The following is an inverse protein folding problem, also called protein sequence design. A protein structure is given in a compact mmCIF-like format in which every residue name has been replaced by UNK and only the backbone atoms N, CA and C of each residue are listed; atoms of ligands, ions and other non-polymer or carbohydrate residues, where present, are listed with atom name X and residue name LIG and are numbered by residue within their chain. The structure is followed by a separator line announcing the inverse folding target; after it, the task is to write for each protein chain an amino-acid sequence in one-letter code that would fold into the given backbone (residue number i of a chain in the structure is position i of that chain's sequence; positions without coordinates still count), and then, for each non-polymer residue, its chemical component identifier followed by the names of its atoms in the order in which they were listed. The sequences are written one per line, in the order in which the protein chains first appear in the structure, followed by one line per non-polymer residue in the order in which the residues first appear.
data_IF_299083228917
#
_entry.id   IF_299083228917
#
_cell.length_a   1.000
_cell.length_b   1.000
_cell.length_c   1.000
_cell.angle_alpha   90.00
_cell.angle_beta   90.00
_cell.angle_gamma   90.00
#
_symmetry.space_group_name_H-M   'P 1'
#
loop_
_entity.id
_entity.type
_entity.pdbx_description
1 polymer ?
#
# COMPACT_ATOMS: atom_id res chain seq x y z
N UNK A 1 4.50 -0.49 38.41
CA UNK A 1 3.99 -0.17 37.16
C UNK A 1 3.32 1.57 37.22
N UNK A 2 2.30 1.50 37.85
CA UNK A 2 1.79 2.88 37.26
C UNK A 2 2.79 3.97 37.35
N UNK A 3 3.15 4.01 38.33
CA UNK A 3 4.08 5.74 38.69
C UNK A 3 5.10 5.30 37.65
N UNK A 4 6.03 4.29 37.02
CA UNK A 4 6.97 4.47 35.89
C UNK A 4 6.52 4.86 34.83
N UNK A 5 5.15 4.78 34.59
CA UNK A 5 4.29 5.08 33.30
C UNK A 5 3.94 6.33 33.30
N UNK A 6 3.85 7.17 34.10
CA UNK A 6 3.23 8.62 34.39
C UNK A 6 4.47 9.48 34.57
N UNK A 7 5.57 8.99 35.33
CA UNK A 7 6.99 9.64 34.46
C UNK A 7 7.51 9.49 33.20
N UNK A 8 7.61 8.07 32.81
CA UNK A 8 7.67 8.57 31.12
C UNK A 8 6.76 8.95 30.31
N UNK A 9 5.47 9.48 30.43
CA UNK A 9 4.58 10.30 29.60
C UNK A 9 4.91 11.59 30.42
N UNK A 10 5.11 11.84 31.42
CA UNK A 10 5.72 13.10 31.56
C UNK A 10 6.76 13.69 30.94
N UNK A 11 7.95 13.00 31.29
CA UNK A 11 9.25 13.24 30.68
C UNK A 11 9.18 13.42 28.86
N UNK A 12 7.67 12.14 28.50
CA UNK A 12 8.13 12.10 26.94
C UNK A 12 6.99 14.00 26.80
N UNK A 13 6.12 14.36 27.02
CA UNK A 13 5.39 15.69 27.04
C UNK A 13 6.13 16.42 27.39
N UNK A 14 7.20 16.62 27.72
CA UNK A 14 8.35 17.66 28.26
C UNK A 14 9.09 17.54 26.62
N UNK A 15 9.85 16.86 26.29
CA UNK A 15 10.48 16.48 25.34
C UNK A 15 9.82 17.27 23.71
N UNK A 16 8.50 16.47 23.46
CA UNK A 16 7.42 16.92 22.57
C UNK A 16 7.39 18.60 23.02
N UNK A 17 7.30 19.01 24.28
CA UNK A 17 7.31 20.28 24.28
C UNK A 17 8.53 21.46 23.73
N UNK A 18 9.44 21.03 24.13
CA UNK A 18 11.30 21.36 23.45
C UNK A 18 11.22 21.80 22.40
N UNK A 19 11.20 20.43 21.53
CA UNK A 19 10.82 19.99 20.43
C UNK A 19 10.22 20.97 19.52
N UNK A 20 8.97 20.90 19.88
CA UNK A 20 8.17 22.11 19.08
C UNK A 20 8.30 23.42 19.25
N UNK A 21 8.69 23.95 20.82
CA UNK A 21 9.56 25.56 20.99
C UNK A 21 10.73 25.67 19.86
N UNK A 22 11.39 24.77 19.61
CA UNK A 22 12.76 24.84 18.83
C UNK A 22 12.01 25.15 17.58
N UNK A 23 11.34 24.32 16.76
CA UNK A 23 10.73 24.14 15.71
C UNK A 23 10.19 25.53 15.40
N UNK A 24 9.03 25.91 16.50
CA UNK A 24 8.40 27.44 16.08
C UNK A 24 9.36 28.55 16.52
N UNK A 25 10.50 28.61 17.07
CA UNK A 25 11.64 29.38 16.85
C UNK A 25 12.01 29.90 15.50
N UNK A 26 11.81 29.00 14.53
CA UNK A 26 12.54 29.24 13.40
C UNK A 26 11.62 30.10 12.49
N UNK A 27 10.33 30.23 12.83
CA UNK A 27 9.31 30.76 11.77
C UNK A 27 9.49 32.26 12.58
N UNK A 28 9.85 33.07 11.08
CA UNK A 28 10.03 34.62 11.10
C UNK A 28 8.85 35.45 11.37
N UNK A 29 8.69 36.51 12.51
CA UNK A 29 7.60 36.60 12.63
C UNK A 29 7.07 37.89 11.41
N UNK A 30 7.42 37.56 10.72
CA UNK A 30 7.17 38.81 9.36
C UNK A 30 6.75 38.23 7.90
N UNK A 31 5.81 38.09 7.80
CA UNK A 31 4.70 38.38 6.50
C UNK A 31 3.13 38.00 6.49
N UNK A 32 2.35 38.96 6.36
CA UNK A 32 0.66 39.25 6.62
C UNK A 32 0.97 38.78 5.12
N UNK A 33 1.20 38.88 3.94
CA UNK A 33 0.70 38.82 2.89
C UNK A 33 1.47 37.21 2.35
N UNK A 34 2.12 36.08 2.34
CA UNK A 34 2.58 34.96 1.87
C UNK A 34 2.13 34.20 2.64
N UNK A 35 0.91 32.56 1.91
CA UNK A 35 0.69 31.80 2.56
C UNK A 35 1.89 30.80 2.90
N UNK A 36 3.38 31.52 2.57
CA UNK A 36 4.39 30.04 2.86
C UNK A 36 5.05 30.99 3.93
N UNK A 37 5.31 30.19 5.37
CA UNK A 37 6.01 30.79 5.95
C UNK A 37 7.47 30.16 6.15
N UNK A 38 8.68 31.44 5.32
CA UNK A 38 9.97 31.25 5.31
C UNK A 38 10.17 31.20 7.05
N UNK A 39 11.05 29.87 7.11
CA UNK A 39 11.77 28.95 7.82
C UNK A 39 13.51 29.51 7.98
N UNK A 40 14.07 30.49 9.02
CA UNK A 40 15.14 31.23 9.17
C UNK A 40 16.01 30.33 10.39
N UNK A 41 16.77 29.48 9.92
CA UNK A 41 17.62 28.83 11.13
C UNK A 41 18.99 29.77 11.23
N UNK A 42 19.67 29.24 12.17
CA UNK A 42 20.77 29.90 12.89
C UNK A 42 22.04 29.04 12.50
N UNK A 43 22.76 29.97 11.85
CA UNK A 43 23.86 29.12 11.34
C UNK A 43 24.62 28.24 11.81
N UNK A 44 24.88 28.21 13.72
CA UNK A 44 25.22 27.02 14.05
C UNK A 44 24.29 25.85 13.76
N UNK A 45 22.68 25.81 13.21
CA UNK A 45 21.92 25.05 13.42
C UNK A 45 22.14 23.82 12.21
N UNK A 46 22.29 22.45 12.93
CA UNK A 46 22.40 21.37 11.79
C UNK A 46 21.67 20.48 11.76
N UNK A 47 20.11 20.72 12.18
CA UNK A 47 19.51 19.57 12.57
C UNK A 47 19.19 18.96 13.99
N UNK A 48 17.59 18.50 13.81
CA UNK A 48 17.61 17.95 15.51
C UNK A 48 16.61 16.57 15.13
N UNK A 49 16.89 15.63 15.89
CA UNK A 49 16.51 14.75 16.43
C UNK A 49 15.64 14.12 17.45
N UNK A 50 14.91 13.03 17.43
CA UNK A 50 14.86 12.42 19.24
C UNK A 50 15.49 10.94 18.78
N UNK A 51 16.37 10.70 19.80
CA UNK A 51 17.47 9.66 19.64
C UNK A 51 16.63 8.53 20.53
N UNK A 52 17.51 6.96 20.51
CA UNK A 52 16.57 5.86 20.79
C UNK A 52 16.30 5.98 22.65
N UNK A 53 16.34 7.08 23.38
CA UNK A 53 16.35 7.35 24.29
C UNK A 53 14.97 8.06 24.59
N UNK A 54 14.23 8.47 23.63
CA UNK A 54 13.39 9.55 23.42
C UNK A 54 13.93 11.17 23.28
N UNK A 55 15.32 11.47 23.97
CA UNK A 55 15.81 12.72 24.11
C UNK A 55 15.95 13.28 22.68
N UNK A 56 15.49 14.79 22.51
CA UNK A 56 16.05 15.76 21.96
C UNK A 56 17.57 16.09 21.97
N UNK A 57 17.95 16.06 20.37
CA UNK A 57 19.26 15.83 20.19
C UNK A 57 19.42 17.32 19.38
N UNK A 58 19.86 17.70 19.31
CA UNK A 58 20.27 19.15 18.54
C UNK A 58 21.25 19.47 18.04
N UNK A 59 21.73 18.71 16.67
CA UNK A 59 23.20 19.04 15.89
C UNK A 59 23.59 21.00 15.95
N UNK A 60 25.12 21.18 16.29
CA UNK A 60 25.94 22.53 16.63
C UNK A 60 27.03 22.21 15.11
N UNK A 61 26.83 22.89 14.27
CA UNK A 61 27.74 22.68 13.54
C UNK A 61 29.61 23.69 14.15
N UNK A 62 30.53 22.60 13.78
CA UNK A 62 31.41 23.01 13.87
C UNK A 62 31.93 22.57 15.94
N UNK A 63 31.26 23.10 16.56
CA UNK A 63 31.50 23.70 17.92
C UNK A 63 30.23 24.27 18.84
N UNK A 64 29.99 24.04 19.92
CA UNK A 64 29.31 24.39 20.74
C UNK A 64 30.06 25.41 21.73
N UNK A 65 29.23 26.25 21.96
CA UNK A 65 29.17 28.11 23.35
C UNK A 65 29.24 28.20 23.76
N UNK A 66 28.60 28.81 24.97
CA UNK A 66 27.79 29.53 26.19
C UNK A 66 26.80 29.97 25.23
N UNK A 67 27.13 31.09 24.84
CA UNK A 67 26.19 31.65 23.81
C UNK A 67 25.24 30.68 23.37
N UNK A 68 25.38 30.20 22.22
CA UNK A 68 24.73 28.88 21.41
C UNK A 68 24.03 28.07 22.59
N UNK A 69 24.90 28.06 23.51
CA UNK A 69 23.50 27.16 24.17
C UNK A 69 22.62 27.84 24.68
N UNK A 70 23.18 29.03 25.77
CA UNK A 70 21.70 29.88 25.91
C UNK A 70 20.75 30.19 24.99
N UNK A 71 21.04 30.18 23.74
CA UNK A 71 20.31 30.63 22.29
C UNK A 71 19.55 29.32 22.29
N UNK A 72 19.88 27.91 22.16
CA UNK A 72 18.75 26.45 22.46
C UNK A 72 18.17 26.60 23.46
N UNK A 73 18.43 26.97 24.93
CA UNK A 73 17.61 26.53 25.90
C UNK A 73 16.44 27.68 25.82
N UNK A 74 16.83 29.14 25.09
CA UNK A 74 15.59 29.88 24.84
C UNK A 74 14.80 29.60 23.76
N UNK A 75 15.09 29.02 22.34
CA UNK A 75 14.42 28.48 21.70
C UNK A 75 13.81 27.10 21.92
N UNK A 76 13.92 26.00 23.09
CA UNK A 76 13.50 25.18 23.40
C UNK A 76 12.28 25.67 24.62
N UNK A 77 12.51 26.56 25.61
CA UNK A 77 11.77 26.91 26.47
C UNK A 77 12.16 26.32 27.69
N UNK A 78 13.39 25.89 27.63
CA UNK A 78 13.99 25.20 28.71
C UNK A 78 14.76 24.62 28.72
N UNK A 79 15.86 23.33 29.89
CA UNK A 79 17.28 22.81 29.41
C UNK A 79 15.97 21.39 29.08
N UNK A 80 17.34 20.63 28.30
CA UNK A 80 16.73 18.96 28.17
C UNK A 80 17.10 18.27 26.66
N UNK A 81 17.43 19.30 25.85
CA UNK A 81 18.18 18.99 24.87
C UNK A 81 19.33 18.82 24.70
N UNK A 82 20.25 17.53 24.33
CA UNK A 82 21.53 16.97 23.94
C UNK A 82 21.92 17.62 22.97
N UNK A 83 23.14 18.16 22.79
CA UNK A 83 24.14 19.00 21.97
C UNK A 83 24.88 18.00 21.02
N UNK A 84 24.99 17.66 20.05
CA UNK A 84 25.47 16.99 19.39
C UNK A 84 26.51 17.71 17.92
N UNK A 85 27.66 17.54 18.06
CA UNK A 85 28.65 18.66 16.70
C UNK A 85 28.19 17.75 15.34
N UNK A 86 28.46 18.33 14.45
CA UNK A 86 27.97 18.46 13.37
C UNK A 86 28.48 18.80 11.97
N UNK A 87 29.13 18.51 11.19
CA UNK A 87 29.57 19.43 9.81
C UNK A 87 29.21 20.75 8.87
N UNK A 88 27.74 20.29 9.06
CA UNK A 88 27.07 21.13 7.58
C UNK A 88 26.01 21.63 8.68
N UNK A 89 25.36 22.88 8.46
CA UNK A 89 24.77 24.00 8.60
C UNK A 89 23.31 23.59 7.63
N UNK A 90 22.08 22.80 8.73
CA UNK A 90 20.57 22.81 7.89
C UNK A 90 20.45 23.70 6.99
N UNK A 91 20.78 25.34 6.99
CA UNK A 91 20.56 25.88 5.62
C UNK A 91 21.24 25.61 4.68
N UNK A 92 22.65 24.82 4.63
CA UNK A 92 23.40 24.26 3.35
C UNK A 92 22.98 23.16 2.71
N UNK A 93 22.40 22.09 4.17
CA UNK A 93 21.57 20.91 3.42
C UNK A 93 20.25 21.37 2.34
N UNK A 94 19.49 22.53 3.08
CA UNK A 94 18.30 23.65 2.58
C UNK A 94 18.81 23.90 1.28
N UNK A 95 20.18 24.45 0.74
CA UNK A 95 19.86 25.17 -0.35
C UNK A 95 20.45 24.05 -1.26
N UNK A 96 21.04 22.85 -0.95
CA UNK A 96 21.45 21.82 -1.70
C UNK A 96 19.46 20.88 -2.19
N UNK A 97 18.87 20.81 -1.42
CA UNK A 97 17.55 20.70 -1.41
C UNK A 97 17.23 20.83 -2.49
N UNK A 98 17.16 22.37 -2.45
CA UNK A 98 16.60 23.18 -3.25
C UNK A 98 16.79 23.03 -4.80
N UNK A 99 17.95 23.12 -5.18
CA UNK A 99 18.95 23.12 -6.58
C UNK A 99 18.48 21.44 -7.03
N UNK A 100 18.69 20.23 -6.26
CA UNK A 100 18.01 19.09 -6.33
C UNK A 100 16.28 19.04 -6.58
N UNK A 101 15.25 19.95 -5.86
CA UNK A 101 13.73 19.69 -6.29
C UNK A 101 13.45 20.59 -7.67
N UNK A 102 14.13 21.52 -7.79
CA UNK A 102 13.91 22.30 -8.92
C UNK A 102 14.80 21.57 -10.20
N UNK A 103 15.92 20.75 -9.95
CA UNK A 103 16.38 19.55 -11.10
C UNK A 103 15.34 19.29 -11.44
N UNK A 104 14.44 18.03 -10.41
CA UNK A 104 13.51 17.12 -10.45
C UNK A 104 12.20 18.04 -10.98
N UNK A 105 11.83 18.87 -10.75
CA UNK A 105 10.73 19.56 -11.08
C UNK A 105 10.70 19.73 -12.55
N UNK A 106 12.16 20.09 -12.87
CA UNK A 106 12.29 20.54 -14.46
C UNK A 106 11.89 19.67 -15.19
N UNK A 107 12.12 18.40 -15.22
CA UNK A 107 12.33 17.14 -15.32
C UNK A 107 10.88 16.19 -15.69
N UNK A 108 9.98 16.74 -16.71
CA UNK A 108 8.62 16.05 -17.41
C UNK A 108 9.03 15.00 -17.80
N UNK A 109 8.40 13.73 -17.00
CA UNK A 109 7.99 12.47 -17.21
C UNK A 109 8.78 11.57 -18.39
N UNK A 110 9.41 12.25 -19.13
CA UNK A 110 10.58 11.52 -19.86
C UNK A 110 12.17 11.44 -19.71
N UNK A 111 12.85 12.46 -19.28
CA UNK A 111 14.48 12.45 -18.73
C UNK A 111 14.64 12.17 -17.68
N UNK A 112 15.02 10.94 -16.84
CA UNK A 112 15.89 10.65 -15.87
C UNK A 112 16.68 10.08 -16.05
N UNK A 113 17.92 10.43 -17.09
CA UNK A 113 18.74 9.93 -17.16
C UNK A 113 19.35 9.15 -16.11
N UNK A 114 19.38 9.62 -14.86
CA UNK A 114 19.94 9.19 -13.17
C UNK A 114 19.50 8.52 -12.58
N UNK A 115 18.15 8.05 -13.51
CA UNK A 115 17.01 7.30 -12.32
C UNK A 115 16.95 8.01 -11.30
N UNK A 116 16.75 9.44 -10.61
CA UNK A 116 17.06 10.24 -9.72
C UNK A 116 15.91 10.17 -8.86
N UNK A 117 15.33 9.88 -7.69
CA UNK A 117 13.69 9.80 -7.78
C UNK A 117 13.49 10.24 -6.69
N UNK A 118 14.33 10.49 -6.32
CA UNK A 118 14.23 11.87 -4.90
C UNK A 118 15.40 11.72 -3.81
N UNK A 119 15.17 12.67 -2.75
CA UNK A 119 16.13 12.54 -1.56
C UNK A 119 15.46 12.81 -0.65
N UNK A 120 16.72 12.91 0.81
CA UNK A 120 16.19 13.07 1.92
C UNK A 120 16.76 13.61 2.77
N UNK A 121 16.81 14.91 3.82
CA UNK A 121 17.80 15.33 4.75
C UNK A 121 18.01 14.25 5.86
N UNK A 122 18.80 14.10 6.27
CA UNK A 122 19.05 12.99 7.20
C UNK A 122 19.92 13.69 8.60
N UNK A 123 18.92 14.06 9.25
CA UNK A 123 19.61 14.64 10.71
C UNK A 123 20.22 13.94 11.31
N UNK A 124 19.86 13.00 11.96
CA UNK A 124 21.13 11.89 12.71
C UNK A 124 21.92 12.02 11.97
N UNK A 125 22.12 11.94 10.45
CA UNK A 125 23.89 11.96 10.10
C UNK A 125 24.50 13.47 9.72
N UNK A 126 23.83 13.74 9.73
CA UNK A 126 23.64 15.75 8.91
C UNK A 126 24.55 15.52 7.49
N UNK A 127 23.60 14.79 6.71
CA UNK A 127 23.89 14.66 5.18
C UNK A 127 22.20 14.68 4.15
N UNK A 128 22.66 14.83 3.53
CA UNK A 128 21.72 13.95 2.28
C UNK A 128 21.55 12.98 1.29
N UNK A 129 20.67 12.09 1.73
CA UNK A 129 20.56 10.94 0.62
C UNK A 129 20.04 11.04 -0.27
N UNK A 130 20.16 10.57 -1.20
CA UNK A 130 20.01 10.93 -2.45
C UNK A 130 19.25 9.37 -3.36
N UNK A 131 18.71 8.73 -3.79
CA UNK A 131 17.95 8.04 -4.32
C UNK A 131 17.90 8.12 -5.66
N UNK A 132 19.31 7.13 -6.39
CA UNK A 132 18.96 6.60 -7.55
C UNK A 132 19.06 5.25 -8.20
N UNK A 133 18.28 4.42 -8.53
CA UNK A 133 18.37 3.46 -9.51
C UNK A 133 19.31 2.42 -9.68
N UNK A 134 20.54 3.62 -10.22
CA UNK A 134 22.03 2.78 -10.62
C UNK A 134 22.61 3.80 -9.71
N UNK A 135 23.60 3.05 -8.91
CA UNK A 135 24.66 3.83 -7.79
C UNK A 135 26.41 3.41 -8.26
N UNK A 136 26.49 3.16 -10.20
CA UNK A 136 27.18 3.03 -10.40
C UNK A 136 28.64 4.22 -10.46
N UNK A 137 29.68 4.02 -10.51
CA UNK A 137 30.56 5.01 -10.24
C UNK A 137 30.12 6.20 -11.43
N UNK A 138 29.86 6.05 -12.86
CA UNK A 138 29.55 6.35 -13.78
C UNK A 138 28.74 7.73 -13.36
N UNK A 139 27.60 6.91 -12.97
CA UNK A 139 26.27 7.29 -12.80
C UNK A 139 26.41 8.44 -11.86
N UNK A 140 26.72 7.98 -10.89
CA UNK A 140 27.53 9.15 -9.29
C UNK A 140 28.04 10.45 -10.36
N UNK A 141 28.88 10.67 -11.13
CA UNK A 141 30.17 11.29 -11.86
C UNK A 141 29.21 12.02 -12.11
N UNK A 142 28.12 11.41 -12.97
CA UNK A 142 27.30 12.29 -14.10
C UNK A 142 26.48 13.01 -13.13
N UNK A 143 25.86 12.63 -12.43
CA UNK A 143 24.67 13.29 -11.04
C UNK A 143 25.28 14.69 -10.63
N UNK A 144 26.74 13.87 -10.08
CA UNK A 144 27.44 15.28 -9.72
C UNK A 144 27.69 16.73 -10.44
N UNK A 145 27.97 16.51 -11.65
CA UNK A 145 28.10 17.07 -12.87
C UNK A 145 27.19 18.10 -13.18
N UNK A 146 26.00 17.64 -13.29
CA UNK A 146 24.95 17.89 -13.76
C UNK A 146 23.91 18.19 -13.02
N UNK A 147 23.47 17.90 -11.87
CA UNK A 147 22.60 18.15 -10.86
C UNK A 147 23.42 19.30 -9.61
N UNK A 148 24.14 18.12 -8.83
CA UNK A 148 24.99 18.88 -7.64
C UNK A 148 26.30 17.73 -7.12
N UNK A 149 27.09 18.83 -6.84
CA UNK A 149 28.43 18.41 -6.39
C UNK A 149 28.35 18.69 -4.88
N UNK A 150 28.40 18.02 -3.50
CA UNK A 150 28.36 18.36 -2.20
C UNK A 150 28.88 17.41 -1.43
N UNK A 151 29.87 17.96 -0.49
CA UNK A 151 30.55 16.75 0.58
C UNK A 151 29.51 15.79 1.25
N UNK A 152 28.59 16.31 1.31
CA UNK A 152 27.50 15.45 2.41
C UNK A 152 26.56 14.90 1.56
N UNK A 153 26.46 14.38 0.20
CA UNK A 153 25.56 13.78 -0.26
C UNK A 153 26.30 11.63 -0.58
N UNK A 154 25.19 11.51 0.18
CA UNK A 154 25.12 9.94 0.15
C UNK A 154 24.25 9.44 -0.97
N UNK A 155 24.78 8.67 -2.13
CA UNK A 155 24.13 7.83 -3.03
C UNK A 155 24.01 6.70 -2.52
N UNK A 156 22.32 6.14 -2.32
CA UNK A 156 21.71 5.29 -2.07
C UNK A 156 20.69 4.46 -3.38
N UNK A 157 20.83 3.14 -3.20
CA UNK A 157 20.48 2.88 -4.88
C UNK A 157 18.45 2.22 -4.02
N UNK A 158 17.82 2.73 -4.74
CA UNK A 158 15.96 2.66 -4.65
C UNK A 158 15.66 2.39 -5.94
N UNK A 159 14.42 1.72 -5.40
CA UNK A 159 13.48 1.33 -6.41
C UNK A 159 12.58 2.84 -6.77
N UNK A 160 11.77 2.88 -7.92
CA UNK A 160 11.38 4.10 -8.30
C UNK A 160 9.59 4.35 -7.27
N UNK A 161 9.46 5.02 -6.29
CA UNK A 161 8.58 5.20 -5.94
C UNK A 161 7.36 5.45 -6.50
N UNK A 162 5.98 4.55 -6.15
CA UNK A 162 4.68 4.54 -6.54
C UNK A 162 3.64 4.87 -5.92
N UNK A 163 2.76 5.86 -5.96
CA UNK A 163 1.45 5.81 -5.24
C UNK A 163 0.92 4.43 -4.90
N UNK A 164 0.83 4.54 -3.85
CA UNK A 164 -0.08 2.77 -3.30
C UNK A 164 -1.50 2.66 -4.07
N UNK A 165 -2.01 2.40 -4.97
CA UNK A 165 -2.85 2.34 -4.95
C UNK A 165 -4.23 0.73 -4.27
N UNK A 166 -4.89 0.83 -3.36
CA UNK A 166 -5.67 -0.07 -3.33
C UNK A 166 -7.13 -0.97 -3.92
N UNK A 167 -6.97 -1.83 -4.20
CA UNK A 167 -7.87 -2.46 -4.87
C UNK A 167 -9.07 -3.07 -3.46
N UNK A 168 -10.31 -3.05 -4.24
CA UNK A 168 -11.33 -3.10 -2.92
C UNK A 168 -12.00 -4.70 -3.54
N UNK A 169 -12.32 -5.43 -2.33
CA UNK A 169 -12.66 -6.32 -2.49
C UNK A 169 -14.27 -6.10 -3.07
N UNK A 170 -14.55 -7.11 -3.89
CA UNK A 170 -16.10 -6.83 -5.18
C UNK A 170 -15.60 -5.75 -5.98
N UNK A 171 -14.17 -5.24 -6.41
CA UNK A 171 -14.48 -4.19 -7.43
C UNK A 171 -14.12 -4.84 -8.38
N UNK A 172 -14.36 -3.74 -9.66
CA UNK A 172 -14.33 -4.65 -11.26
C UNK A 172 -12.64 -4.89 -11.33
N UNK A 173 -12.97 -5.93 -12.27
CA UNK A 173 -11.69 -6.25 -13.02
C UNK A 173 -12.07 -6.82 -14.73
N UNK A 174 -10.97 -6.73 -15.56
CA UNK A 174 -11.16 -6.92 -16.75
C UNK A 174 -9.48 -7.43 -17.14
N UNK A 175 -9.76 -9.31 -17.34
CA UNK A 175 -8.98 -9.89 -17.89
C UNK A 175 -7.83 -9.38 -19.20
N UNK A 176 -6.70 -9.91 -19.26
CA UNK A 176 -6.08 -9.83 -20.60
C UNK A 176 -6.61 -10.63 -22.06
N UNK A 177 -8.13 -11.21 -21.72
CA UNK A 177 -8.38 -11.84 -22.43
C UNK A 177 -10.01 -11.55 -22.62
N UNK A 178 -10.09 -10.06 -22.21
CA UNK A 178 -11.44 -9.38 -22.25
C UNK A 178 -12.37 -9.30 -21.39
N UNK A 179 -12.07 -10.56 -20.70
CA UNK A 179 -13.51 -10.84 -19.78
C UNK A 179 -13.18 -10.24 -18.61
N UNK A 180 -14.72 -9.88 -18.28
CA UNK A 180 -14.96 -9.29 -17.20
C UNK A 180 -15.51 -9.80 -16.29
N UNK A 181 -15.09 -9.30 -14.53
CA UNK A 181 -15.09 -10.08 -13.39
C UNK A 181 -15.31 -8.66 -12.20
N UNK A 182 -15.06 -9.49 -11.20
CA UNK A 182 -14.79 -8.61 -9.84
C UNK A 182 -14.03 -9.57 -9.02
N UNK A 183 -12.81 -9.04 -8.26
CA UNK A 183 -12.33 -9.31 -6.84
C UNK A 183 -13.18 -9.80 -5.77
N UNK A 184 -12.78 -10.70 -5.89
CA UNK A 184 -13.03 -11.81 -4.90
C UNK A 184 -12.21 -11.65 -3.05
N UNK A 185 -11.34 -11.90 -2.59
CA UNK A 185 -10.52 -11.57 -1.72
C UNK A 185 -9.49 -11.72 -1.70
N UNK A 186 -8.54 -11.03 -0.50
CA UNK A 186 -7.28 -10.89 -0.77
C UNK A 186 -6.64 -12.47 0.15
N UNK A 187 -5.48 -12.79 -0.37
CA UNK A 187 -4.66 -14.07 0.07
C UNK A 187 -3.53 -13.99 -0.39
N UNK A 188 -2.52 -14.75 0.46
CA UNK A 188 -0.84 -14.76 0.23
C UNK A 188 -1.00 -16.07 -0.52
N UNK A 189 -0.17 -16.45 -0.78
CA UNK A 189 0.56 -17.42 -1.21
C UNK A 189 2.10 -17.90 -0.24
N UNK A 190 2.45 -19.02 0.44
CA UNK A 190 3.48 -19.31 0.66
C UNK A 190 4.50 -19.85 -0.43
N UNK A 191 4.58 -19.35 -1.44
CA UNK A 191 5.90 -20.22 -1.99
C UNK A 191 7.25 -20.80 -1.28
N UNK A 192 7.40 -21.87 -1.49
CA UNK A 192 8.66 -22.35 -0.60
C UNK A 192 10.01 -21.36 -0.81
N UNK A 193 9.69 -20.63 -1.85
CA UNK A 193 11.14 -19.91 -1.65
C UNK A 193 11.07 -18.56 -1.29
N UNK A 194 10.66 -17.96 0.36
CA UNK A 194 11.19 -17.53 1.12
C UNK A 194 10.10 -16.11 1.29
N UNK A 195 9.57 -15.69 0.23
CA UNK A 195 8.82 -14.62 0.42
C UNK A 195 7.18 -14.91 0.13
N UNK A 196 5.82 -14.54 0.79
CA UNK A 196 4.89 -14.74 0.74
C UNK A 196 4.37 -13.54 -0.67
N UNK A 197 4.09 -14.41 -1.61
CA UNK A 197 2.76 -13.52 -2.41
C UNK A 197 1.85 -13.20 -2.09
N UNK A 198 1.46 -12.35 -2.09
CA UNK A 198 0.37 -11.36 -2.28
C UNK A 198 -0.66 -11.17 -2.98
N UNK A 199 -1.82 -11.22 -3.36
CA UNK A 199 -2.43 -11.19 -4.35
C UNK A 199 -4.54 -11.32 -3.86
N UNK A 200 -5.02 -11.55 -5.21
CA UNK A 200 -6.54 -11.62 -4.66
C UNK A 200 -7.03 -13.15 -5.44
N UNK A 201 -8.03 -13.45 -4.72
CA UNK A 201 -8.77 -14.70 -5.62
C UNK A 201 -10.07 -14.42 -6.67
N UNK A 202 -10.06 -14.85 -7.48
CA UNK A 202 -11.17 -14.28 -8.45
C UNK A 202 -11.36 -15.55 -9.28
N UNK A 203 -12.89 -15.73 -9.92
CA UNK A 203 -13.46 -16.93 -11.10
C UNK A 203 -12.48 -17.31 -11.99
N UNK A 204 -12.02 -18.58 -12.17
CA UNK A 204 -11.40 -19.01 -13.29
C UNK A 204 -11.50 -18.79 -14.47
N UNK A 205 -12.83 -19.05 -14.88
CA UNK A 205 -13.51 -18.23 -16.00
C UNK A 205 -13.47 -16.81 -16.36
N UNK A 206 -13.33 -16.12 -15.52
CA UNK A 206 -12.63 -14.51 -15.93
C UNK A 206 -11.05 -14.53 -16.58
N UNK A 207 -10.41 -15.03 -15.76
CA UNK A 207 -8.88 -15.29 -16.51
C UNK A 207 -8.64 -16.19 -17.51
N UNK A 208 -8.83 -16.93 -17.26
CA UNK A 208 -8.97 -18.51 -18.09
C UNK A 208 -7.51 -19.53 -18.20
N UNK A 209 -6.55 -18.53 -17.79
CA UNK A 209 -5.19 -19.10 -17.90
C UNK A 209 -4.37 -18.65 -16.96
N UNK A 210 -3.20 -19.11 -16.34
CA UNK A 210 -2.00 -18.80 -15.70
C UNK A 210 -1.09 -17.87 -16.67
N UNK A 211 -0.94 -16.57 -16.12
CA UNK A 211 0.06 -15.98 -16.89
C UNK A 211 -0.24 -14.95 -17.36
N UNK A 212 -2.20 -15.04 -17.22
CA UNK A 212 -2.65 -13.91 -18.00
C UNK A 212 -3.07 -12.52 -16.81
N UNK A 213 -2.83 -11.44 -17.07
CA UNK A 213 -3.06 -10.32 -16.79
C UNK A 213 -4.57 -9.82 -16.50
N UNK A 214 -4.19 -9.23 -15.00
CA UNK A 214 -5.61 -8.58 -14.87
C UNK A 214 -5.56 -7.23 -14.83
N UNK A 215 -6.61 -6.08 -14.96
CA UNK A 215 -6.30 -4.67 -15.01
C UNK A 215 -7.60 -4.50 -14.17
N UNK A 216 -7.29 -3.01 -13.61
CA UNK A 216 -8.84 -2.30 -12.84
C UNK A 216 -9.80 -1.93 -13.63
N UNK A 217 -9.65 -1.82 -15.26
CA UNK A 217 -10.30 -1.04 -16.05
C UNK A 217 -9.95 -1.23 -17.53
N UNK A 218 -10.76 -0.99 -18.51
CA UNK A 218 -10.82 -1.68 -20.49
C UNK A 218 -9.96 -0.67 -20.41
N UNK A 219 -8.98 0.50 -20.24
CA UNK A 219 -8.33 0.79 -20.78
C UNK A 219 -7.08 -0.34 -20.91
N UNK A 220 -6.25 -0.98 -19.90
CA UNK A 220 -6.05 -1.78 -20.10
C UNK A 220 -4.26 -1.53 -19.80
N UNK A 221 -3.60 -0.23 -19.71
CA UNK A 221 -2.84 0.73 -19.32
C UNK A 221 -1.63 -0.17 -18.44
N UNK A 222 -2.28 -0.43 -17.09
CA UNK A 222 -1.49 -0.93 -16.24
C UNK A 222 -1.93 -2.45 -15.30
N UNK A 223 -1.52 -3.77 -15.35
CA UNK A 223 -2.00 -4.58 -15.27
C UNK A 223 -1.80 -4.61 -13.14
N UNK A 224 -2.85 -4.67 -12.32
CA UNK A 224 -2.51 -5.14 -11.13
C UNK A 224 -2.31 -6.42 -10.45
N UNK A 225 -2.57 -7.79 -11.63
CA UNK A 225 -2.26 -8.68 -11.06
C UNK A 225 -2.04 -9.61 -11.96
N UNK A 226 -1.16 -10.36 -11.46
CA UNK A 226 -1.37 -11.98 -13.08
C UNK A 226 -1.52 -13.03 -12.38
N UNK A 227 -2.34 -13.61 -13.09
CA UNK A 227 -3.01 -14.96 -12.84
C UNK A 227 -2.00 -15.91 -12.28
N UNK A 228 -1.61 -16.41 -11.25
CA UNK A 228 0.01 -17.52 -11.42
C UNK A 228 -0.86 -18.86 -10.87
N UNK A 229 -2.06 -19.18 -10.64
CA UNK A 229 -2.96 -20.17 -10.87
C UNK A 229 -3.84 -20.11 -11.59
N UNK A 230 -4.76 -20.94 -12.30
CA UNK A 230 -6.40 -20.35 -12.70
C UNK A 230 -6.83 -21.71 -13.05
N UNK A 231 -8.09 -22.30 -12.89
CA UNK A 231 -8.93 -23.58 -13.16
C UNK A 231 -10.31 -23.38 -13.36
N UNK A 232 -10.86 -23.84 -14.29
CA UNK A 232 -12.46 -23.80 -14.41
C UNK A 232 -12.53 -25.24 -15.23
N UNK A 233 -12.34 -26.29 -13.87
CA UNK A 233 -13.23 -28.00 -14.69
C UNK A 233 -13.34 -28.76 -13.02
N UNK A 234 -14.01 -29.27 -13.58
CA UNK A 234 -13.92 -30.34 -12.61
C UNK A 234 -15.19 -29.96 -11.41
N UNK A 235 -14.41 -29.83 -10.07
CA UNK A 235 -14.55 -29.51 -9.25
C UNK A 235 -13.99 -27.69 -8.51
N UNK A 236 -13.77 -27.24 -9.19
CA UNK A 236 -12.71 -25.75 -9.30
C UNK A 236 -13.40 -25.01 -10.40
N UNK A 237 -13.63 -23.45 -10.23
CA UNK A 237 -13.72 -22.23 -10.95
C UNK A 237 -13.13 -21.19 -10.33
N UNK A 238 -11.78 -21.62 -9.94
CA UNK A 238 -11.08 -20.02 -9.22
C UNK A 238 -9.77 -19.81 -9.78
N UNK A 239 -9.22 -18.47 -9.84
CA UNK A 239 -7.73 -17.89 -9.92
C UNK A 239 -7.30 -17.28 -8.84
N UNK A 240 -5.65 -17.62 -8.76
CA UNK A 240 -5.66 -16.69 -7.29
C UNK A 240 -4.19 -16.03 -8.54
N UNK A 241 -4.46 -14.59 -8.42
CA UNK A 241 -3.41 -13.34 -9.10
C UNK A 241 -2.63 -12.55 -8.19
N UNK A 242 -1.63 -12.70 -7.96
CA UNK A 242 -0.46 -12.08 -7.60
C UNK A 242 -0.60 -10.45 -7.81
N UNK A 243 -0.34 -9.19 -6.90
CA UNK A 243 -0.32 -8.50 -7.01
C UNK A 243 0.93 -8.01 -7.83
N UNK A 244 0.53 -6.77 -8.58
CA UNK A 244 1.74 -6.27 -9.73
C UNK A 244 1.74 -4.79 -9.60
N UNK A 245 3.14 -4.24 -9.83
CA UNK A 245 2.88 -2.23 -10.00
C UNK A 245 3.03 -1.85 -8.58
N UNK A 246 2.84 -2.17 -7.86
CA UNK A 246 2.22 -1.64 -6.88
C UNK A 246 1.21 -1.66 -5.67
N UNK A 247 0.35 -2.28 -6.45
CA UNK A 247 -1.07 -2.70 -6.11
C UNK A 247 -1.13 -3.14 -4.76
N UNK A 248 -1.94 -2.92 -4.15
CA UNK A 248 -2.46 -3.83 -2.45
C UNK A 248 -3.69 -4.38 -2.73
N UNK A 249 -4.47 -5.28 -2.41
CA UNK A 249 -5.80 -5.92 -2.08
C UNK A 249 -6.19 -5.65 -0.86
N UNK A 250 -7.62 -5.10 -0.66
CA UNK A 250 -8.17 -5.01 0.69
C UNK A 250 -9.28 -5.90 1.15
N UNK A 251 -9.57 -6.14 2.40
CA UNK A 251 -11.03 -7.02 2.79
C UNK A 251 -11.84 -5.77 3.01
N UNK A 252 -11.70 -4.13 2.61
CA UNK A 252 -13.13 -3.38 2.43
C UNK A 252 -13.64 -4.05 1.26
N UNK A 253 -15.21 -3.83 1.13
CA UNK A 253 -16.22 -3.94 0.46
C UNK A 253 -16.02 -2.71 -0.34
N UNK A 254 -15.93 -3.10 -1.72
CA UNK A 254 -16.43 -1.86 -2.68
C UNK A 254 -17.74 -1.39 -2.69
N UNK A 255 -17.78 0.44 -2.46
CA UNK A 255 -18.97 0.96 -2.47
C UNK A 255 -19.62 1.02 -0.93
N UNK A 256 -18.45 0.14 -0.15
CA UNK A 256 -19.17 0.13 1.26
C UNK A 256 -18.03 0.13 2.50
N UNK A 257 -19.03 0.86 3.57
CA UNK A 257 -17.46 1.16 4.68
C UNK A 257 -17.47 -0.40 5.20
N UNK A 258 -17.84 -1.12 4.94
CA UNK A 258 -17.60 -2.62 5.76
C UNK A 258 -16.37 -3.59 4.85
N UNK A 259 -15.90 -4.02 5.98
CA UNK A 259 -14.95 -5.35 5.87
C UNK A 259 -15.37 -6.82 6.07
N UNK A 260 -14.77 -7.26 4.76
CA UNK A 260 -14.63 -9.05 5.35
C UNK A 260 -13.32 -9.39 6.48
N UNK A 261 -13.86 -10.21 7.40
CA UNK A 261 -12.58 -10.83 8.12
C UNK A 261 -11.64 -11.91 6.99
N UNK A 262 -10.15 -11.90 7.27
CA UNK A 262 -9.59 -12.98 6.60
C UNK A 262 -10.04 -14.27 7.46
N UNK A 263 -11.25 -14.66 7.49
CA UNK A 263 -11.48 -15.99 7.75
C UNK A 263 -12.24 -16.79 6.65
N UNK A 264 -12.63 -17.79 7.09
CA UNK A 264 -13.37 -19.20 6.27
C UNK A 264 -14.45 -18.68 6.86
N UNK A 265 -15.80 -18.76 6.53
CA UNK A 265 -16.97 -18.89 6.79
C UNK A 265 -17.05 -20.08 7.23
N UNK A 266 -18.13 -20.68 8.06
CA UNK A 266 -19.00 -22.23 8.61
C UNK A 266 -20.31 -21.50 8.11
N UNK A 267 -20.80 -22.15 7.21
CA UNK A 267 -22.13 -22.49 6.83
C UNK A 267 -23.10 -23.35 6.60
N UNK A 268 -24.33 -23.61 6.57
CA UNK A 268 -25.31 -24.78 6.41
C UNK A 268 -26.36 -24.05 5.53
N UNK A 269 -27.42 -25.17 5.14
CA UNK A 269 -28.43 -24.42 4.12
C UNK A 269 -29.26 -23.77 4.90
N UNK A 270 -30.10 -22.66 4.41
CA UNK A 270 -30.50 -21.62 5.29
C UNK A 270 -29.84 -20.45 5.97
N UNK A 271 -28.72 -20.72 6.06
CA UNK A 271 -27.63 -19.71 6.54
C UNK A 271 -27.31 -18.25 5.21
N UNK A 272 -27.28 -16.71 5.87
CA UNK A 272 -27.91 -16.06 5.15
C UNK A 272 -26.39 -15.35 4.31
N UNK A 273 -26.38 -15.54 3.07
CA UNK A 273 -25.32 -14.97 2.14
C UNK A 273 -25.31 -13.70 1.17
N UNK A 274 -24.61 -12.90 1.27
CA UNK A 274 -24.02 -11.70 0.75
C UNK A 274 -23.12 -11.50 -0.26
N UNK A 275 -23.64 -11.23 -1.70
CA UNK A 275 -22.53 -10.92 -2.69
C UNK A 275 -22.13 -9.59 -2.81
N UNK A 276 -20.74 -8.95 -3.24
CA UNK A 276 -20.32 -7.99 -3.46
C UNK A 276 -19.51 -7.96 -5.20
N UNK A 277 -20.22 -7.15 -5.99
CA UNK A 277 -19.51 -7.20 -7.09
C UNK A 277 -19.62 -6.11 -8.06
N UNK A 278 -18.93 -6.16 -9.10
CA UNK A 278 -19.29 -5.05 -10.14
C UNK A 278 -20.38 -4.94 -10.30
N UNK A 279 -21.50 -5.40 -10.55
CA UNK A 279 -22.82 -4.73 -10.52
C UNK A 279 -23.75 -5.32 -9.52
N UNK A 280 -23.84 -6.16 -8.52
CA UNK A 280 -24.42 -6.81 -8.06
C UNK A 280 -24.34 -6.30 -6.10
N UNK A 281 -24.77 -5.99 -5.56
CA UNK A 281 -24.81 -5.86 -3.88
C UNK A 281 -26.35 -6.73 -3.44
N UNK A 282 -26.06 -8.28 -2.99
CA UNK A 282 -26.89 -8.92 -3.10
C UNK A 282 -27.24 -9.65 -1.67
N UNK A 283 -28.70 -10.05 -0.84
CA UNK A 283 -28.35 -10.90 0.08
C UNK A 283 -29.22 -11.51 -0.13
N UNK A 284 -29.17 -12.94 0.16
CA UNK A 284 -29.92 -14.05 0.02
C UNK A 284 -29.50 -15.36 0.95
N UNK A 285 -29.72 -16.52 1.14
CA UNK A 285 -29.19 -18.13 1.76
C UNK A 285 -29.16 -18.67 0.47
N UNK A 286 -28.50 -19.66 1.06
CA UNK A 286 -27.87 -20.88 0.67
C UNK A 286 -29.14 -21.88 0.63
N UNK A 287 -29.28 -22.51 -0.48
CA UNK A 287 -30.21 -23.77 -0.56
C UNK A 287 -29.47 -25.15 -0.92
N UNK A 288 -28.50 -25.18 -0.43
CA UNK A 288 -27.60 -26.46 -1.02
C UNK A 288 -26.09 -26.19 -0.76
N UNK A 289 -25.46 -26.76 0.25
CA UNK A 289 -24.00 -26.52 0.17
C UNK A 289 -23.07 -27.91 -0.96
N UNK A 290 -23.96 -28.40 -1.42
CA UNK A 290 -23.42 -29.68 -2.34
C UNK A 290 -24.20 -29.29 -3.97
N UNK A 291 -23.91 -28.54 -4.80
CA UNK A 291 -24.37 -28.80 -6.11
C UNK A 291 -24.01 -29.01 -7.23
N UNK A 292 -24.48 -29.35 -8.50
CA UNK A 292 -23.54 -29.99 -9.84
C UNK A 292 -24.35 -28.64 -10.66
N UNK A 293 -23.71 -28.09 -11.43
CA UNK A 293 -24.18 -27.23 -12.52
C UNK A 293 -23.61 -27.13 -13.72
N UNK A 294 -24.05 -26.95 -14.98
CA UNK A 294 -23.48 -26.61 -15.82
C UNK A 294 -23.64 -25.18 -16.47
N UNK A 295 -22.40 -25.00 -16.70
CA UNK A 295 -22.31 -23.15 -17.16
C UNK A 295 -21.91 -23.23 -18.54
N UNK A 296 -22.52 -22.42 -19.54
CA UNK A 296 -22.12 -21.70 -20.29
C UNK A 296 -21.32 -21.19 -20.26
N UNK A 297 -20.08 -20.85 -21.23
CA UNK A 297 -18.71 -20.00 -20.91
C UNK A 297 -18.99 -19.30 -22.58
N UNK A 298 -19.57 -18.08 -22.52
CA UNK A 298 -19.51 -17.67 -24.23
C UNK A 298 -18.32 -17.47 -25.05
N UNK A 299 -17.33 -16.75 -23.71
CA UNK A 299 -15.74 -16.19 -24.51
C UNK A 299 -15.42 -17.94 -25.21
N UNK A 300 -15.63 -18.55 -24.69
CA UNK A 300 -14.81 -20.00 -25.04
C UNK A 300 -15.73 -20.86 -25.94
N UNK A 301 -16.90 -20.28 -26.52
CA UNK A 301 -17.65 -21.37 -26.76
C UNK A 301 -18.59 -22.44 -26.53
N UNK A 302 -18.09 -23.16 -25.42
CA UNK A 302 -18.36 -24.26 -24.38
C UNK A 302 -19.42 -24.27 -23.42
N UNK A 303 -19.47 -25.32 -22.95
CA UNK A 303 -19.91 -25.87 -21.84
C UNK A 303 -19.17 -26.34 -20.41
N UNK A 304 -19.08 -26.21 -19.23
CA UNK A 304 -18.66 -26.36 -18.55
C UNK A 304 -19.49 -27.16 -17.40
N UNK A 305 -19.10 -28.20 -16.70
CA UNK A 305 -19.58 -28.58 -15.68
C UNK A 305 -18.80 -28.54 -14.38
N UNK A 306 -19.34 -27.90 -13.40
CA UNK A 306 -18.93 -27.66 -12.25
C UNK A 306 -19.47 -28.52 -11.03
N UNK A 307 -18.79 -29.29 -10.31
CA UNK A 307 -19.03 -30.54 -9.08
C UNK A 307 -19.01 -29.83 -7.98
N UNK A 308 -19.68 -29.88 -6.94
CA UNK A 308 -19.09 -30.05 -5.21
C UNK A 308 -19.25 -28.34 -5.08
N UNK A 309 -19.93 -27.43 -5.86
CA UNK A 309 -20.59 -26.12 -5.52
C UNK A 309 -21.29 -25.78 -4.48
N UNK A 310 -22.03 -24.45 -4.24
CA UNK A 310 -22.77 -24.06 -3.54
C UNK A 310 -23.83 -23.45 -4.20
N UNK A 311 -25.40 -23.58 -3.73
CA UNK A 311 -26.14 -22.95 -4.54
C UNK A 311 -26.84 -22.14 -3.88
N UNK A 312 -27.15 -20.64 -4.05
CA UNK A 312 -27.42 -19.69 -3.39
C UNK A 312 -28.94 -19.03 -3.93
N UNK A 313 -29.42 -18.03 -3.36
CA UNK A 313 -30.61 -17.23 -3.81
C UNK A 313 -30.46 -15.81 -4.11
N UNK A 314 -29.07 -15.25 -3.94
CA UNK A 314 -28.28 -14.21 -4.62
C UNK A 314 -28.69 -14.08 -5.79
N UNK A 315 -29.10 -13.03 -6.44
CA UNK A 315 -28.90 -12.27 -7.86
C UNK A 315 -27.83 -11.84 -8.13
N UNK A 316 -27.45 -12.50 -9.08
CA UNK A 316 -26.18 -11.88 -9.75
C UNK A 316 -26.56 -11.70 -11.07
N UNK A 317 -25.56 -10.55 -11.98
CA UNK A 317 -25.25 -10.33 -13.19
C UNK A 317 -24.21 -10.40 -14.00
N UNK A 318 -24.32 -10.49 -14.93
CA UNK A 318 -22.77 -10.17 -15.95
C UNK A 318 -21.76 -9.62 -15.48
N UNK A 319 -20.20 -9.90 -15.00
CA UNK A 319 -19.19 -9.23 -14.33
C UNK A 319 -18.98 -9.57 -13.15
N UNK A 320 -20.55 -10.14 -12.44
CA UNK A 320 -20.20 -10.06 -10.25
C UNK A 320 -18.95 -11.47 -10.84
N UNK A 321 -18.92 -12.76 -11.78
CA UNK A 321 -18.38 -13.82 -11.62
C UNK A 321 -16.89 -12.83 -10.75
N UNK A 322 -16.35 -14.17 -10.23
CA UNK A 322 -15.46 -13.75 -9.15
C UNK A 322 -15.90 -13.28 -7.93
N UNK A 323 -16.86 -12.02 -7.95
CA UNK A 323 -17.09 -11.35 -6.82
C UNK A 323 -17.13 -12.15 -5.55
N UNK A 324 -16.87 -11.98 -3.84
CA UNK A 324 -17.02 -12.11 -2.81
C UNK A 324 -18.44 -12.44 -2.07
N UNK A 325 -18.53 -13.84 -2.37
CA UNK A 325 -19.65 -14.27 -1.01
C UNK A 325 -19.01 -14.10 0.42
N UNK A 326 -19.82 -13.86 0.87
CA UNK A 326 -19.62 -13.80 2.76
C UNK A 326 -20.96 -13.98 3.50
N UNK A 327 -20.75 -14.37 4.42
CA UNK A 327 -21.88 -14.31 5.68
C UNK A 327 -22.05 -13.32 6.47
N UNK A 328 -23.22 -12.42 6.23
CA UNK A 328 -23.28 -10.72 6.46
C UNK A 328 -23.44 -10.89 8.17
N UNK A 329 -23.68 -11.83 8.87
CA UNK A 329 -23.64 -11.78 10.53
C UNK A 329 -22.57 -11.43 11.31
N UNK A 330 -21.45 -12.78 10.51
CA UNK A 330 -20.26 -12.65 11.15
C UNK A 330 -18.98 -11.55 10.11
N UNK A 331 -19.21 -11.40 9.09
CA UNK A 331 -18.47 -10.94 7.63
C UNK A 331 -17.63 -11.73 7.54
N UNK A 332 -17.64 -13.03 7.40
CA UNK A 332 -16.68 -13.78 7.18
C UNK A 332 -16.90 -14.56 5.35
N UNK A 333 -15.49 -14.72 5.32
CA UNK A 333 -15.51 -15.40 3.80
C UNK A 333 -15.69 -16.71 3.12
N UNK A 334 -17.42 -16.57 2.45
CA UNK A 334 -17.47 -17.61 2.58
C UNK A 334 -17.28 -18.51 0.90
N UNK A 335 -16.66 -17.48 -0.17
CA UNK A 335 -16.52 -17.99 -1.12
C UNK A 335 -16.43 -17.00 -2.45
N UNK A 336 -16.28 -17.37 -3.93
CA UNK A 336 -16.33 -16.60 -4.92
C UNK A 336 -17.97 -16.77 -5.78
N UNK A 337 -18.09 -15.96 -6.20
CA UNK A 337 -19.67 -16.25 -7.59
C UNK A 337 -18.36 -16.87 -8.12
N UNK A 338 -19.39 -17.86 -8.84
CA UNK A 338 -19.29 -18.59 -10.64
C UNK A 338 -20.12 -17.97 -11.17
N UNK A 339 -21.27 -17.93 -10.87
CA UNK A 339 -22.20 -17.10 -11.89
C UNK A 339 -23.95 -17.66 -11.45
N UNK A 340 -24.61 -17.39 -12.43
CA UNK A 340 -26.49 -18.02 -11.87
C UNK A 340 -27.15 -17.32 -13.37
N UNK A 341 -28.73 -17.60 -12.83
CA UNK A 341 -29.66 -17.20 -13.90
C UNK A 341 -29.67 -15.45 -14.01
N UNK A 342 -29.23 -14.95 -14.86
CA UNK A 342 -28.99 -13.51 -14.66
C UNK A 342 -30.04 -13.14 -14.44
N UNK A 343 -29.86 -12.04 -13.34
CA UNK A 343 -31.15 -10.93 -12.88
C UNK A 343 -32.18 -11.81 -12.04
N UNK A 344 -31.82 -12.89 -11.59
CA UNK A 344 -32.76 -13.97 -11.20
C UNK A 344 -31.55 -14.94 -10.23
N UNK A 345 -32.31 -16.07 -9.28
CA UNK A 345 -31.83 -16.93 -8.91
C UNK A 345 -32.22 -18.16 -9.67
N UNK A 346 -31.38 -19.55 -9.38
CA UNK A 346 -30.51 -19.82 -8.76
C UNK A 346 -28.92 -19.07 -8.83
N UNK A 347 -27.99 -18.50 -7.82
CA UNK A 347 -26.50 -18.43 -8.12
C UNK A 347 -25.79 -19.41 -7.69
N UNK A 348 -24.26 -19.62 -7.71
CA UNK A 348 -23.98 -20.45 -7.33
C UNK A 348 -22.31 -19.92 -7.16
N UNK A 349 -21.75 -20.23 -5.76
CA UNK A 349 -20.45 -20.15 -5.93
C UNK A 349 -19.51 -21.16 -5.41
N UNK A 350 -18.24 -20.74 -5.52
CA UNK A 350 -16.86 -21.87 -5.25
C UNK A 350 -16.75 -21.71 -3.83
N UNK A 351 -16.35 -22.55 -3.05
CA UNK A 351 -16.42 -22.57 -1.52
C UNK A 351 -14.60 -21.67 -1.34
N UNK A 352 -14.83 -20.58 -0.97
CA UNK A 352 -13.52 -20.23 -0.50
C UNK A 352 -12.35 -21.43 0.37
N UNK A 353 -13.05 -22.15 1.67
CA UNK A 353 -12.02 -23.73 2.04
C UNK A 353 -11.58 -24.14 1.18
N UNK A 354 -12.43 -24.66 -0.25
CA UNK A 354 -11.40 -25.57 -1.13
C UNK A 354 -10.31 -24.57 -2.23
N UNK A 355 -10.64 -23.35 -2.39
CA UNK A 355 -10.03 -22.40 -3.33
C UNK A 355 -8.24 -22.48 -2.51
N UNK A 356 -8.76 -22.33 -1.17
CA UNK A 356 -7.81 -21.68 -0.27
C UNK A 356 -6.73 -23.20 0.05
N UNK A 357 -7.70 -24.38 0.67
CA UNK A 357 -6.67 -25.47 0.77
C UNK A 357 -5.77 -26.01 -1.03
N UNK A 358 -6.66 -26.19 -1.86
CA UNK A 358 -6.03 -26.46 -3.29
C UNK A 358 -4.61 -25.48 -3.54
N UNK A 359 -4.68 -24.44 -3.33
CA UNK A 359 -4.24 -23.51 -3.89
C UNK A 359 -2.93 -23.27 -3.18
N UNK A 360 -3.11 -23.78 -1.90
CA UNK A 360 -2.01 -23.22 -0.54
C UNK A 360 -1.91 -21.64 -0.38
N UNK A 361 -2.86 -21.26 -0.16
CA UNK A 361 -3.24 -20.08 0.08
C UNK A 361 -3.94 -19.67 1.51
N UNK A 362 -3.23 -18.06 2.48
CA UNK A 362 -3.38 -18.30 3.64
C UNK A 362 -4.22 -16.30 3.44
N UNK A 363 -5.03 -16.06 4.11
CA UNK A 363 -6.15 -14.97 4.76
C UNK A 363 -5.61 -14.28 5.04
N UNK A 364 -5.61 -12.95 5.06
CA UNK A 364 -4.43 -11.92 5.76
C UNK A 364 -5.62 -10.92 5.62
#
# INVERSE_FOLDING_TARGET
GRQYREVFEENQALINELGANLMKSFQNAVSRSSEIKHLSYPSYYGGAYLNKEGKLVVKVVNKTSEEIEKDLITRCGGNGSIVDICEYSYSELLNAAEKMDNYLLSKKNADNPFEFYGFSICDTDNNIEVYLGDISESNIQDFKKEVLEEPFLKFVKSEKPAFLSEILTGQSIVSGTRSYGSVGFRAKRKDSHVVPVTGFVTAGHVVQKAGTYVYENESMSTPIGCAEISQTSGDTDAAFCYSMNGYTFSNHLYSDFLSVNPKLSSYLVNSKVAIRGRHSASTGYINSTYATSTFKWPSQGISVTLTGIVKMTCNSQSGDSGCIVYTPDDMNIAGTLIGGVTNSNPSYFMPASRTVEKYGLELY
#
